data_IF_871220666877
#
_entry.id   IF_871220666877
#
_cell.length_a   1.000
_cell.length_b   1.000
_cell.length_c   1.000
_cell.angle_alpha   90.00
_cell.angle_beta   90.00
_cell.angle_gamma   90.00
#
_symmetry.space_group_name_H-M   'P 1'
#
loop_
_entity.id
_entity.type
_entity.pdbx_description
1 polymer ?
#
# COMPACT_ATOMS: atom_id res chain seq x y z
N UNK A 1 -1.83 9.45 6.44
CA UNK A 1 -2.59 9.03 5.13
C UNK A 1 -2.49 9.93 3.48
N UNK A 2 -2.13 10.95 3.47
CA UNK A 2 -2.06 11.48 1.94
C UNK A 2 -1.30 10.88 1.31
N UNK A 3 -0.05 10.16 1.56
CA UNK A 3 0.33 9.66 0.98
C UNK A 3 -0.25 8.44 0.22
N UNK A 4 -0.67 7.81 0.60
CA UNK A 4 -1.58 6.79 0.77
C UNK A 4 -2.97 6.77 -0.52
N UNK A 5 -3.68 8.17 0.12
CA UNK A 5 -4.52 8.93 -0.88
C UNK A 5 -3.95 9.34 -2.71
N UNK A 6 -2.90 9.66 -2.29
CA UNK A 6 -1.85 10.20 -3.72
C UNK A 6 -1.70 9.15 -4.68
N UNK A 7 -0.98 7.97 -4.00
CA UNK A 7 -0.54 6.67 -4.57
C UNK A 7 -1.64 5.91 -5.37
N UNK A 8 -2.99 5.79 -4.89
CA UNK A 8 -3.66 5.16 -4.94
C UNK A 8 -4.58 6.08 -6.29
N UNK A 9 -4.41 7.53 -6.20
CA UNK A 9 -4.84 8.32 -6.93
C UNK A 9 -4.09 8.70 -8.50
N UNK A 10 -2.44 7.63 -8.50
CA UNK A 10 -1.76 7.60 -9.44
C UNK A 10 -1.73 6.06 -10.09
N UNK A 11 -2.52 5.66 -9.30
CA UNK A 11 -2.97 4.02 -9.72
C UNK A 11 -1.54 2.92 -9.35
N UNK A 12 -1.12 3.68 -8.56
CA UNK A 12 0.47 2.72 -7.94
C UNK A 12 0.31 1.90 -6.74
N UNK A 13 -1.14 2.24 -6.40
CA UNK A 13 -1.35 1.64 -4.56
C UNK A 13 -2.50 1.05 -4.94
N UNK A 14 -2.95 -0.19 -4.86
CA UNK A 14 -4.12 -0.96 -5.01
C UNK A 14 -4.47 -1.53 -3.71
N UNK A 15 -4.34 -1.90 -3.13
CA UNK A 15 -4.52 -2.23 -1.55
C UNK A 15 -3.47 -1.49 -0.26
N UNK A 16 -3.98 -1.42 0.46
CA UNK A 16 -3.52 -0.35 1.85
C UNK A 16 -3.97 -1.28 2.95
N UNK A 17 -3.72 -1.67 3.94
CA UNK A 17 -4.19 -1.73 5.42
C UNK A 17 -2.93 -2.40 6.23
N UNK A 18 -3.57 -1.53 7.79
CA UNK A 18 -2.70 -2.30 9.00
C UNK A 18 -3.11 -3.79 9.41
N UNK A 19 -1.99 -4.64 9.93
CA UNK A 19 -2.56 -5.77 10.21
C UNK A 19 -2.25 -6.16 11.55
N UNK A 20 -3.21 -6.52 12.55
CA UNK A 20 -3.39 -7.14 13.73
C UNK A 20 -1.93 -7.18 13.93
N UNK A 21 -1.82 -7.84 15.14
CA UNK A 21 -0.45 -7.84 16.21
C UNK A 21 -0.01 -9.44 15.79
N UNK A 22 1.06 -9.57 15.45
CA UNK A 22 1.43 -10.96 14.54
C UNK A 22 3.30 -10.90 15.04
N UNK A 23 3.95 -12.25 15.21
CA UNK A 23 4.62 -12.67 15.53
C UNK A 23 6.16 -11.98 14.71
N UNK A 24 5.82 -11.75 13.31
CA UNK A 24 7.12 -10.70 12.87
C UNK A 24 6.51 -8.88 13.14
N UNK A 25 6.10 -8.39 14.02
CA UNK A 25 5.45 -7.52 14.06
C UNK A 25 5.32 -6.03 13.01
N UNK A 26 4.82 -6.79 12.02
CA UNK A 26 4.27 -5.94 10.70
C UNK A 26 3.41 -5.05 10.82
N UNK A 27 3.03 -3.99 10.85
CA UNK A 27 2.42 -3.19 10.74
C UNK A 27 1.58 -2.93 9.98
N UNK A 28 1.33 -3.58 8.57
CA UNK A 28 0.23 -3.29 7.24
C UNK A 28 1.13 -4.17 6.09
N UNK A 29 -0.01 -3.82 5.24
CA UNK A 29 0.46 -4.76 3.91
C UNK A 29 -0.16 -3.43 2.78
N UNK A 30 1.25 -3.77 1.56
CA UNK A 30 1.12 -2.69 0.73
C UNK A 30 0.87 -3.61 -0.58
N UNK A 31 0.17 -3.35 -1.89
CA UNK A 31 0.10 -4.14 -3.00
C UNK A 31 -0.15 -2.90 -3.91
N UNK A 32 1.78 -2.92 -4.82
CA UNK A 32 1.62 -1.81 -5.32
C UNK A 32 1.43 -2.46 -6.46
N UNK A 33 0.73 -1.57 -7.34
CA UNK A 33 0.60 -1.75 -9.28
C UNK A 33 2.13 -0.82 -9.74
N UNK A 34 3.34 -1.67 -9.39
CA UNK A 34 4.54 -1.24 -10.25
C UNK A 34 5.65 -3.08 -10.81
N UNK A 35 6.28 -2.78 -11.56
CA UNK A 35 6.63 -3.82 -11.88
C UNK A 35 8.28 -3.96 -11.30
N UNK A 36 8.79 -3.15 -11.10
CA UNK A 36 10.41 -3.52 -10.18
C UNK A 36 10.25 -3.00 -8.61
N UNK A 37 11.39 -3.26 -8.09
CA UNK A 37 11.45 -3.22 -6.50
C UNK A 37 11.85 -2.22 -6.76
N UNK A 38 12.64 -1.24 -7.43
CA UNK A 38 13.20 0.41 -7.17
C UNK A 38 12.18 1.02 -7.43
N UNK A 39 10.86 0.99 -8.39
CA UNK A 39 9.79 1.48 -8.23
C UNK A 39 8.88 1.33 -7.10
N UNK A 40 8.89 0.21 -6.46
CA UNK A 40 8.31 0.05 -5.27
C UNK A 40 9.02 0.85 -4.06
N UNK A 41 10.01 0.69 -3.88
CA UNK A 41 11.05 1.65 -2.94
C UNK A 41 10.65 3.04 -3.46
N UNK A 42 10.55 3.59 -4.19
CA UNK A 42 9.77 5.23 -4.67
C UNK A 42 9.16 5.41 -4.12
N UNK A 43 7.81 4.38 -4.52
CA UNK A 43 6.11 4.70 -4.02
C UNK A 43 6.42 5.08 -2.50
N UNK A 44 7.04 4.10 -1.85
CA UNK A 44 7.64 3.51 -0.23
C UNK A 44 8.35 4.93 0.47
N UNK A 45 9.49 5.08 -0.23
CA UNK A 45 10.07 6.83 0.16
C UNK A 45 9.21 7.89 0.22
N UNK A 46 8.27 7.83 -0.28
CA UNK A 46 7.44 8.92 0.32
C UNK A 46 6.72 8.67 1.73
N UNK A 47 6.76 7.93 2.55
CA UNK A 47 6.10 7.18 4.16
C UNK A 47 7.73 8.22 4.62
N UNK A 48 7.25 8.99 5.74
CA UNK A 48 8.32 9.48 6.83
C UNK A 48 9.10 8.10 8.10
N UNK A 49 7.50 7.30 7.62
CA UNK A 49 8.51 6.15 8.76
C UNK A 49 9.36 4.95 8.19
N UNK A 50 9.12 5.42 6.92
CA UNK A 50 10.20 4.31 6.20
C UNK A 50 11.46 5.48 5.76
N UNK A 51 11.44 6.49 5.22
CA UNK A 51 12.59 7.64 5.63
C UNK A 51 13.08 7.53 6.48
N UNK A 52 12.79 7.56 7.63
CA UNK A 52 13.28 7.69 9.29
C UNK A 52 13.76 6.30 9.95
N UNK A 53 13.90 4.98 8.71
CA UNK A 53 13.86 3.69 8.80
C UNK A 53 13.40 3.19 10.49
N UNK A 54 12.05 3.78 10.93
CA UNK A 54 11.12 3.18 11.78
C UNK A 54 10.21 2.14 11.51
N UNK A 55 10.00 1.58 10.67
CA UNK A 55 9.77 0.53 9.56
C UNK A 55 10.60 0.23 8.13
N UNK A 56 10.79 -0.93 7.95
CA UNK A 56 11.24 -1.40 7.02
C UNK A 56 10.43 -2.59 6.25
N UNK A 57 10.61 -1.94 4.96
CA UNK A 57 9.48 -3.11 3.85
C UNK A 57 9.94 -4.52 3.28
N UNK A 58 9.64 -5.21 3.82
CA UNK A 58 10.00 -6.75 2.90
C UNK A 58 9.13 -6.79 1.98
N UNK A 59 9.81 -6.83 0.97
CA UNK A 59 9.16 -6.36 -0.82
C UNK A 59 8.90 -8.03 -1.38
N UNK A 60 8.04 -8.53 -2.44
CA UNK A 60 7.58 -9.63 -2.86
C UNK A 60 7.29 -9.31 -4.15
N UNK A 61 7.57 -10.19 -5.31
CA UNK A 61 6.94 -9.68 -6.28
C UNK A 61 5.86 -10.99 -5.97
N UNK A 62 4.38 -10.27 -6.69
CA UNK A 62 2.98 -11.28 -6.61
C UNK A 62 2.79 -10.70 -7.73
N UNK A 63 2.03 -12.21 -8.28
CA UNK A 63 1.04 -12.21 -9.70
C UNK A 63 -0.28 -11.96 -8.76
N UNK A 64 -1.00 -10.53 -8.73
CA UNK A 64 -2.44 -10.91 -8.18
C UNK A 64 -3.34 -11.18 -9.14
N UNK A 65 -4.61 -10.72 -8.69
CA UNK A 65 -5.25 -10.82 -10.17
C UNK A 65 -5.79 -8.94 -10.60
N UNK A 66 -5.76 -9.20 -11.77
CA UNK A 66 -6.09 -7.83 -12.69
C UNK A 66 -7.06 -7.33 -12.00
N UNK A 67 -8.31 -7.58 -11.59
CA UNK A 67 -9.30 -6.93 -10.61
C UNK A 67 -9.36 -6.77 -9.69
N UNK A 68 -8.29 -6.83 -9.18
CA UNK A 68 -7.87 -6.04 -7.66
C UNK A 68 -7.92 -4.64 -7.47
N UNK A 69 -7.71 -3.58 -8.53
CA UNK A 69 -7.90 -2.07 -8.75
C UNK A 69 -9.90 -1.83 -8.65
N UNK A 70 -10.75 -3.05 -9.27
CA UNK A 70 -11.86 -2.78 -9.25
C UNK A 70 -12.72 -2.82 -7.77
N UNK A 71 -11.84 -3.07 -6.72
CA UNK A 71 -12.98 -3.06 -5.43
C UNK A 71 -12.83 -1.36 -4.92
N UNK A 72 -11.67 -0.72 -5.73
CA UNK A 72 -11.56 0.69 -5.18
C UNK A 72 -13.05 1.79 -5.37
N UNK A 73 -13.41 1.60 -6.38
CA UNK A 73 -14.79 2.66 -6.79
C UNK A 73 -15.80 2.00 -5.90
N UNK A 74 -15.96 0.64 -5.51
CA UNK A 74 -17.04 -0.13 -4.58
C UNK A 74 -16.72 0.25 -3.46
N UNK A 75 -15.63 0.40 -2.89
CA UNK A 75 -15.03 1.36 -1.35
C UNK A 75 -15.54 2.34 -1.32
N UNK A 76 -14.88 3.35 -2.40
CA UNK A 76 -14.78 5.10 -1.84
C UNK A 76 -16.80 5.19 -2.04
N UNK A 77 -17.89 3.96 -2.72
CA UNK A 77 -18.72 4.25 -2.03
C UNK A 77 -19.44 3.93 -1.10
N UNK A 78 -19.09 2.85 -0.52
CA UNK A 78 -19.76 2.34 0.55
C UNK A 78 -18.65 2.60 2.24
N UNK A 79 -17.84 3.29 1.42
CA UNK A 79 -16.83 3.26 3.11
C UNK A 79 -17.46 4.27 3.99
N UNK A 80 -17.59 4.27 5.00
CA UNK A 80 -18.94 4.53 6.16
C UNK A 80 -17.68 5.68 6.86
N UNK A 81 -16.30 5.24 6.98
CA UNK A 81 -15.82 5.97 7.78
C UNK A 81 -14.06 6.40 6.78
N UNK A 82 -14.14 7.54 6.56
CA UNK A 82 -12.18 7.73 6.19
C UNK A 82 -11.38 7.99 6.75
N UNK A 83 -10.46 7.07 6.90
CA UNK A 83 -9.38 7.00 7.77
C UNK A 83 -8.15 8.52 6.72
#
# INVERSE_FOLDING_TARGET
MSNIKKLVKEGKLVVAGPISKNDKTYRGIFILNVTTFEDAVSCMSTDAAITERILEPEMYKWYGSAALPEYLPASDKINKKSF
#
